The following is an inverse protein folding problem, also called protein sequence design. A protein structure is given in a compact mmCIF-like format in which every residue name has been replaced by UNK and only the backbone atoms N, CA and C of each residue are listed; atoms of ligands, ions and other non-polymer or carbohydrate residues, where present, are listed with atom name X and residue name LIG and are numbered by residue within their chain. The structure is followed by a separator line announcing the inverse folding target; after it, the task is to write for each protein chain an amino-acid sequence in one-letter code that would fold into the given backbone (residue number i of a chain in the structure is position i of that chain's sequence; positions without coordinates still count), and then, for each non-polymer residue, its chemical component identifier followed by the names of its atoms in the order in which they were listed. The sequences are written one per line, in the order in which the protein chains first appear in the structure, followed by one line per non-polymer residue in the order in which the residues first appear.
data_IF_317962503071
#
_entry.id   IF_317962503071
#
_cell.length_a   1.000
_cell.length_b   1.000
_cell.length_c   1.000
_cell.angle_alpha   90.00
_cell.angle_beta   90.00
_cell.angle_gamma   90.00
#
_symmetry.space_group_name_H-M   'P 1'
#
loop_
_entity.id
_entity.type
_entity.pdbx_description
1 polymer ?
#
# COMPACT_ATOMS: atom_id res chain seq x y z
N UNK A 1 1.03 -1.68 -18.78
CA UNK A 1 0.86 -3.24 -18.44
C UNK A 1 0.48 -3.41 -16.87
N UNK A 2 -0.25 -3.85 -16.40
CA UNK A 2 -1.16 -3.37 -14.85
C UNK A 2 -0.41 -3.61 -13.82
N UNK A 3 -0.58 -2.71 -13.22
CA UNK A 3 -0.32 -1.81 -11.85
C UNK A 3 -0.47 -2.79 -10.42
N UNK A 4 -1.33 -3.64 -10.80
CA UNK A 4 -1.65 -4.66 -9.47
C UNK A 4 -0.70 -5.83 -9.28
N UNK A 5 0.18 -6.56 -10.29
CA UNK A 5 0.95 -7.64 -10.38
C UNK A 5 1.95 -7.17 -9.38
N UNK A 6 2.66 -6.31 -9.33
CA UNK A 6 3.89 -5.51 -8.38
C UNK A 6 3.72 -5.46 -7.37
N UNK A 7 2.47 -4.99 -6.96
CA UNK A 7 1.78 -4.63 -5.35
C UNK A 7 0.98 -6.31 -4.72
N UNK A 8 0.71 -7.28 -5.25
CA UNK A 8 0.33 -8.33 -4.97
C UNK A 8 1.29 -9.14 -4.74
N UNK A 9 2.46 -9.28 -5.35
CA UNK A 9 3.90 -9.87 -4.80
C UNK A 9 4.60 -9.30 -3.73
N UNK A 10 4.39 -7.80 -3.92
CA UNK A 10 5.03 -7.13 -2.49
C UNK A 10 4.35 -7.63 -1.36
N UNK A 11 2.65 -7.29 -1.48
CA UNK A 11 1.64 -8.11 -0.49
C UNK A 11 2.41 -9.79 0.11
N UNK A 12 2.81 -10.31 -0.74
CA UNK A 12 2.61 -11.90 -0.54
C UNK A 12 4.34 -12.19 0.13
N UNK A 13 5.53 -11.15 -0.62
CA UNK A 13 6.85 -10.73 0.55
C UNK A 13 6.57 -10.77 1.71
N UNK A 14 5.65 -9.34 2.34
CA UNK A 14 5.38 -8.67 3.34
C UNK A 14 4.73 -9.79 4.07
N UNK A 15 3.60 -10.68 3.39
CA UNK A 15 2.83 -11.65 4.31
C UNK A 15 3.96 -13.06 4.83
N UNK A 16 4.93 -13.27 3.90
CA UNK A 16 6.08 -14.42 3.79
C UNK A 16 6.89 -13.89 4.92
N UNK A 17 7.49 -12.97 4.83
CA UNK A 17 8.43 -12.22 5.93
C UNK A 17 7.55 -11.97 7.06
N UNK A 18 6.40 -11.97 7.60
CA UNK A 18 5.51 -11.87 8.93
C UNK A 18 5.73 -13.08 9.23
N UNK A 19 5.70 -13.83 8.53
CA UNK A 19 5.42 -15.47 8.98
C UNK A 19 6.67 -16.08 9.25
N UNK A 20 7.62 -15.50 8.69
CA UNK A 20 9.23 -15.96 9.27
C UNK A 20 9.46 -14.97 11.06
N UNK A 21 8.82 -14.29 10.28
CA UNK A 21 9.31 -13.37 11.62
C UNK A 21 8.26 -14.00 13.22
N UNK A 22 7.12 -14.50 12.43
CA UNK A 22 6.38 -15.31 13.50
C UNK A 22 7.20 -16.41 14.12
N UNK A 23 8.12 -17.46 13.28
CA UNK A 23 8.39 -18.53 13.38
C UNK A 23 9.85 -18.17 14.13
N UNK A 24 10.57 -17.29 13.37
CA UNK A 24 11.71 -16.65 14.82
C UNK A 24 11.31 -16.35 15.69
N UNK A 25 9.78 -15.50 16.17
CA UNK A 25 9.88 -15.36 17.06
C UNK A 25 9.53 -16.68 18.51
N UNK A 26 8.95 -17.71 17.81
CA UNK A 26 8.39 -19.15 18.28
C UNK A 26 10.21 -19.09 18.97
N UNK A 27 10.76 -19.26 18.17
CA UNK A 27 12.31 -19.80 18.66
C UNK A 27 12.76 -19.47 20.24
N UNK A 28 12.91 -20.23 20.98
CA UNK A 28 13.25 -20.41 22.28
C UNK A 28 14.72 -19.53 22.30
N UNK A 29 15.50 -19.21 21.41
CA UNK A 29 16.82 -18.26 21.79
C UNK A 29 17.02 -17.25 21.67
N UNK A 30 15.78 -16.52 21.11
CA UNK A 30 15.51 -15.40 21.11
C UNK A 30 15.49 -14.38 22.35
N UNK A 31 16.44 -13.30 22.57
CA UNK A 31 16.51 -12.78 24.12
C UNK A 31 15.03 -12.02 23.89
N UNK A 32 14.34 -11.75 25.15
CA UNK A 32 12.98 -10.88 25.42
C UNK A 32 13.33 -9.76 25.11
N UNK A 33 14.08 -9.02 24.56
CA UNK A 33 14.18 -7.61 24.11
C UNK A 33 14.36 -7.93 22.41
N UNK A 34 14.76 -9.32 21.85
CA UNK A 34 14.40 -8.85 20.53
C UNK A 34 13.06 -9.60 19.97
N UNK A 35 12.12 -10.80 20.87
CA UNK A 35 11.35 -10.99 21.20
C UNK A 35 10.48 -9.41 20.98
N UNK A 36 10.44 -8.26 21.48
CA UNK A 36 9.94 -7.44 21.98
C UNK A 36 9.67 -6.14 20.38
N UNK A 37 11.30 -6.06 20.70
CA UNK A 37 11.25 -5.66 19.25
C UNK A 37 11.28 -6.26 17.94
N UNK A 38 10.71 -7.15 17.77
CA UNK A 38 10.09 -7.54 16.54
C UNK A 38 9.01 -7.71 16.28
N UNK A 39 8.00 -7.72 17.47
CA UNK A 39 6.37 -7.76 17.51
C UNK A 39 6.45 -6.28 17.22
N UNK A 40 6.89 -5.06 17.70
CA UNK A 40 6.91 -3.55 17.52
C UNK A 40 7.24 -3.24 16.05
N UNK A 41 8.20 -3.40 15.51
CA UNK A 41 8.40 -4.09 14.10
C UNK A 41 7.35 -3.74 13.56
N UNK A 42 6.81 -5.56 13.49
CA UNK A 42 6.03 -5.87 13.02
C UNK A 42 4.74 -5.36 12.84
N UNK A 43 4.16 -4.79 14.12
CA UNK A 43 2.95 -3.89 14.22
C UNK A 43 3.30 -2.49 13.83
N UNK A 44 4.65 -1.86 13.64
CA UNK A 44 4.48 -0.61 12.44
C UNK A 44 4.73 -0.92 11.50
N UNK A 45 4.93 -1.68 10.59
CA UNK A 45 5.04 -2.44 9.40
C UNK A 45 3.87 -2.85 8.86
N UNK A 46 2.62 -3.70 9.93
CA UNK A 46 1.27 -3.53 9.52
C UNK A 46 0.28 -2.43 9.72
N UNK A 47 0.90 -1.62 10.27
CA UNK A 47 -0.16 -0.18 10.35
C UNK A 47 0.44 0.52 9.16
N UNK A 48 2.04 0.63 8.77
CA UNK A 48 2.15 1.02 7.47
C UNK A 48 1.55 0.53 6.57
N UNK A 49 1.26 -0.61 5.71
CA UNK A 49 0.88 -1.62 4.60
C UNK A 49 -0.58 -1.67 4.85
N UNK A 50 -1.52 -1.10 5.93
CA UNK A 50 -3.23 -0.76 6.12
C UNK A 50 -3.43 0.40 6.00
N UNK A 51 -2.22 2.17 6.18
CA UNK A 51 -2.18 3.35 5.74
C UNK A 51 -1.95 2.90 4.11
N UNK A 52 -1.28 2.67 3.79
CA UNK A 52 -0.75 2.27 2.22
C UNK A 52 -1.90 2.15 1.21
N UNK A 53 -2.57 0.57 2.15
CA UNK A 53 -3.29 -0.26 1.19
C UNK A 53 -5.03 0.87 1.34
N UNK A 54 -5.25 1.52 2.82
CA UNK A 54 -6.24 1.99 2.66
C UNK A 54 -6.12 3.53 1.72
N UNK A 55 -5.13 4.43 1.54
CA UNK A 55 -4.47 5.37 0.65
C UNK A 55 -5.19 4.99 -0.68
N UNK A 56 -4.65 3.47 -1.21
CA UNK A 56 -5.06 3.09 -2.33
C UNK A 56 -6.54 3.00 -2.88
N UNK A 57 -7.11 2.07 -1.94
CA UNK A 57 -8.63 1.83 -1.48
C UNK A 57 -9.11 3.61 -2.17
N UNK A 58 -8.85 4.42 -1.23
CA UNK A 58 -9.21 5.80 -1.46
C UNK A 58 -9.13 6.63 -2.92
N UNK A 59 -7.67 5.89 -3.41
CA UNK A 59 -7.42 6.23 -4.38
C UNK A 59 -8.37 5.91 -5.43
N UNK A 60 -8.43 5.01 -5.44
CA UNK A 60 -9.53 3.23 -6.29
C UNK A 60 -11.21 4.28 -6.47
N UNK A 61 -11.29 4.56 -5.17
CA UNK A 61 -12.61 5.06 -4.57
C UNK A 61 -12.71 6.52 -4.81
N UNK A 62 -11.94 7.10 -5.49
CA UNK A 62 -11.82 8.40 -6.26
C UNK A 62 -12.55 8.38 -7.32
N UNK A 63 -13.79 8.78 -8.34
CA UNK A 63 -14.34 9.00 -9.89
C UNK A 63 -13.24 9.41 -10.55
N UNK A 64 -12.96 9.11 -11.47
CA UNK A 64 -11.94 10.04 -12.62
C UNK A 64 -12.64 11.29 -12.36
N UNK A 65 -11.80 12.27 -12.23
CA UNK A 65 -12.79 13.91 -12.54
C UNK A 65 -13.60 13.57 -14.49
N UNK A 66 -14.44 13.41 -14.12
CA UNK A 66 -15.08 13.50 -15.82
C UNK A 66 -14.83 14.18 -16.23
N UNK A 67 -14.02 14.44 -17.06
CA UNK A 67 -13.59 15.64 -17.83
C UNK A 67 -13.03 16.84 -17.59
N UNK A 68 -11.95 17.00 -18.22
CA UNK A 68 -11.67 18.24 -18.91
C UNK A 68 -12.95 18.84 -19.66
N UNK A 69 -13.34 19.30 -18.45
CA UNK A 69 -14.62 19.57 -19.78
C UNK A 69 -13.89 20.68 -20.55
N UNK A 70 -13.93 20.79 -22.45
CA UNK A 70 -13.15 21.33 -22.97
C UNK A 70 -13.86 22.04 -23.61
N UNK A 71 -13.54 23.33 -22.89
CA UNK A 71 -13.98 24.68 -22.97
C UNK A 71 -13.83 24.87 -24.26
N UNK A 72 -15.01 24.63 -25.23
CA UNK A 72 -15.38 25.22 -26.39
C UNK A 72 -14.48 26.15 -26.85
N UNK A 73 -13.68 26.64 -27.58
CA UNK A 73 -12.68 27.51 -28.37
C UNK A 73 -14.05 28.44 -28.88
N UNK A 74 -14.05 29.07 -28.86
CA UNK A 74 -15.08 30.49 -29.28
C UNK A 74 -14.38 30.99 -30.32
N UNK A 75 -14.35 30.08 -31.51
CA UNK A 75 -14.21 30.88 -32.46
C UNK A 75 -14.92 32.25 -32.99
N UNK A 76 -14.01 33.38 -33.07
CA UNK A 76 -14.25 34.73 -33.49
C UNK A 76 -14.54 34.58 -34.91
N UNK A 77 -16.36 34.96 -35.30
CA UNK A 77 -16.22 34.90 -36.89
C UNK A 77 -16.22 36.45 -36.83
N UNK A 78 -14.60 36.91 -37.77
CA UNK A 78 -14.86 38.19 -38.11
C UNK A 78 -15.74 38.57 -39.63
N UNK A 79 -16.77 39.40 -39.21
CA UNK A 79 -17.61 39.35 -40.76
C UNK A 79 -17.63 40.89 -40.30
#
# INVERSE_FOLDING_TARGET
MTQPDGLDQNIRELQEWLRRAWQQLADPSLTAFSRRELRNQMKQCNADLHVQLQAMSKRLSQPLPAGRAFVRPELRILV
#
